data_IF_600115886040
#
_entry.id   IF_600115886040
#
_cell.length_a   1.000
_cell.length_b   1.000
_cell.length_c   1.000
_cell.angle_alpha   90.00
_cell.angle_beta   90.00
_cell.angle_gamma   90.00
#
_symmetry.space_group_name_H-M   'P 1'
#
loop_
_entity.id
_entity.type
_entity.pdbx_description
1 polymer ?
#
# COMPACT_ATOMS: atom_id res chain seq x y z
N UNK A 1 28.48 8.61 -18.37
CA UNK A 1 27.19 8.47 -17.87
C UNK A 1 27.34 9.01 -16.37
N UNK A 2 26.59 9.88 -15.49
CA UNK A 2 26.88 10.34 -14.06
C UNK A 2 26.24 9.13 -13.24
N UNK A 3 26.64 8.42 -12.63
CA UNK A 3 25.94 7.25 -11.47
C UNK A 3 24.74 8.11 -10.53
N UNK A 4 25.40 9.64 -10.49
CA UNK A 4 24.23 10.49 -10.29
C UNK A 4 22.43 10.33 -10.52
N UNK A 5 22.70 10.30 -11.53
CA UNK A 5 21.38 10.28 -12.43
C UNK A 5 20.93 8.82 -12.02
N UNK A 6 21.79 7.93 -12.28
CA UNK A 6 20.76 6.52 -11.93
C UNK A 6 20.28 6.44 -10.70
N UNK A 7 21.48 6.47 -9.72
CA UNK A 7 20.70 6.78 -8.21
C UNK A 7 19.32 8.08 -8.29
N UNK A 8 19.33 9.05 -9.15
CA UNK A 8 18.20 9.85 -8.71
C UNK A 8 16.41 9.48 -9.44
N UNK A 9 17.00 8.22 -10.57
CA UNK A 9 16.00 7.22 -11.24
C UNK A 9 15.33 6.80 -10.10
N UNK A 10 16.71 5.56 -9.82
CA UNK A 10 16.45 4.64 -8.78
C UNK A 10 15.60 5.15 -7.89
N UNK A 11 15.60 6.32 -7.08
CA UNK A 11 15.52 6.29 -6.00
C UNK A 11 13.67 7.15 -6.19
N UNK A 12 13.59 8.03 -7.26
CA UNK A 12 12.16 8.26 -7.90
C UNK A 12 11.32 7.15 -8.37
N UNK A 13 11.77 6.16 -9.03
CA UNK A 13 11.27 4.82 -8.76
C UNK A 13 11.16 4.24 -7.32
N UNK A 14 10.91 4.18 -6.41
CA UNK A 14 11.11 4.19 -4.73
C UNK A 14 11.85 3.24 -4.63
N UNK A 15 13.45 3.13 -5.13
CA UNK A 15 14.32 2.12 -4.80
C UNK A 15 14.99 2.15 -4.13
N UNK A 16 15.06 1.37 -2.76
CA UNK A 16 16.32 1.83 -1.65
C UNK A 16 18.06 1.23 -2.40
N UNK A 17 18.61 2.45 -2.19
CA UNK A 17 19.60 2.64 -3.20
C UNK A 17 20.71 2.37 -1.76
N UNK A 18 20.75 2.49 -0.87
CA UNK A 18 21.54 2.16 0.36
C UNK A 18 20.51 1.50 1.72
N UNK A 19 21.22 0.53 2.09
CA UNK A 19 20.71 0.14 3.11
C UNK A 19 21.47 -0.74 4.06
N UNK A 20 21.31 -1.17 5.45
CA UNK A 20 21.79 -1.98 6.38
C UNK A 20 21.75 -3.10 6.13
N UNK A 21 22.33 -4.09 5.85
CA UNK A 21 22.82 -5.55 6.37
C UNK A 21 22.36 -5.56 7.80
N UNK A 22 21.67 -7.39 7.83
CA UNK A 22 21.39 -8.44 8.84
C UNK A 22 22.71 -7.95 9.93
N UNK A 23 24.04 -7.67 9.45
CA UNK A 23 24.99 -7.84 10.30
C UNK A 23 25.14 -6.41 10.71
N UNK A 24 24.63 -5.65 10.56
CA UNK A 24 24.65 -4.10 10.85
C UNK A 24 25.77 -3.21 10.15
N UNK A 25 26.02 -3.62 8.56
CA UNK A 25 26.69 -2.76 7.60
C UNK A 25 26.29 -2.48 6.57
N UNK A 26 26.33 -1.21 6.40
CA UNK A 26 25.81 -0.06 5.54
C UNK A 26 26.50 -1.06 3.79
N UNK A 27 25.32 -1.22 3.14
CA UNK A 27 25.57 -1.45 1.62
C UNK A 27 25.08 -0.18 0.77
N UNK A 28 25.35 -0.54 -0.36
CA UNK A 28 24.71 0.35 -1.45
C UNK A 28 24.69 -0.90 -2.45
N UNK A 29 23.87 -0.70 -3.45
CA UNK A 29 23.58 -1.04 -4.65
C UNK A 29 24.36 -0.76 -5.91
N UNK A 30 25.38 -2.15 -6.55
CA UNK A 30 26.03 -1.75 -7.47
C UNK A 30 25.29 -1.21 -8.90
N UNK A 31 25.73 -0.11 -9.64
CA UNK A 31 25.15 0.22 -10.45
C UNK A 31 24.64 -0.53 -11.93
N UNK A 32 25.16 -1.41 -12.23
CA UNK A 32 24.72 -3.12 -12.69
C UNK A 32 23.21 -3.02 -12.12
N UNK A 33 22.94 -3.61 -11.11
CA UNK A 33 22.05 -4.15 -10.55
C UNK A 33 20.92 -2.99 -10.41
N UNK A 34 20.77 -1.33 -10.54
CA UNK A 34 20.40 -0.69 -10.28
C UNK A 34 19.89 -0.25 -12.12
N UNK A 35 20.65 -1.13 -12.77
CA UNK A 35 19.90 -1.21 -14.29
C UNK A 35 19.42 -2.00 -14.73
N UNK A 36 19.53 -3.34 -14.45
CA UNK A 36 18.43 -4.47 -14.39
C UNK A 36 17.09 -4.32 -13.63
N UNK A 37 17.28 -3.59 -12.32
CA UNK A 37 16.01 -3.76 -11.52
C UNK A 37 14.64 -2.67 -12.04
N UNK A 38 15.79 -1.46 -12.81
CA UNK A 38 14.86 -0.54 -13.27
C UNK A 38 14.41 -0.74 -14.12
N UNK A 39 15.00 -1.38 -15.55
CA UNK A 39 14.75 -2.11 -16.49
C UNK A 39 13.21 -3.00 -16.32
N UNK A 40 13.15 -4.23 -15.29
CA UNK A 40 12.50 -5.25 -14.51
C UNK A 40 11.22 -4.39 -14.12
N UNK A 41 11.19 -2.84 -13.70
CA UNK A 41 9.90 -2.06 -13.22
C UNK A 41 9.51 -1.50 -14.38
N UNK A 42 10.43 -1.96 -15.63
CA UNK A 42 9.54 -0.54 -16.91
C UNK A 42 10.18 0.67 -17.12
N UNK A 43 11.16 1.11 -16.65
CA UNK A 43 11.99 2.17 -16.81
C UNK A 43 13.37 2.10 -17.31
N UNK A 44 13.61 1.58 -18.45
CA UNK A 44 14.85 1.30 -18.89
C UNK A 44 15.99 2.31 -18.94
N UNK A 45 17.63 1.85 -18.24
CA UNK A 45 18.27 2.83 -17.81
C UNK A 45 19.64 2.43 -18.30
N UNK A 46 19.79 1.57 -19.25
CA UNK A 46 21.32 1.29 -20.05
C UNK A 46 21.78 2.39 -20.64
N UNK A 47 21.40 3.52 -20.98
CA UNK A 47 22.04 4.71 -21.78
C UNK A 47 21.36 5.83 -20.81
N UNK A 48 22.75 7.30 -21.48
CA UNK A 48 21.93 8.57 -20.60
C UNK A 48 20.73 8.72 -20.91
N UNK A 49 20.28 8.62 -22.60
CA UNK A 49 18.96 8.77 -22.61
C UNK A 49 17.67 7.86 -22.41
N UNK A 50 18.39 6.82 -22.07
CA UNK A 50 16.80 6.21 -21.46
C UNK A 50 17.06 6.53 -20.25
N UNK A 51 18.07 6.71 -19.23
CA UNK A 51 17.94 7.39 -17.84
C UNK A 51 16.91 8.58 -17.49
N UNK A 52 17.13 9.45 -18.96
CA UNK A 52 16.79 11.20 -18.77
C UNK A 52 14.70 10.73 -19.43
N UNK A 53 14.58 9.48 -20.47
CA UNK A 53 13.39 9.39 -20.80
C UNK A 53 12.63 8.60 -19.85
N UNK A 54 12.91 7.88 -19.04
CA UNK A 54 12.74 7.27 -17.55
C UNK A 54 12.38 8.37 -16.76
N UNK A 55 13.33 9.31 -16.63
CA UNK A 55 12.62 10.57 -15.56
C UNK A 55 11.76 11.29 -15.92
N UNK A 56 11.87 11.53 -17.43
CA UNK A 56 10.53 12.49 -17.81
C UNK A 56 9.16 11.49 -17.48
N UNK A 57 9.25 10.03 -18.21
CA UNK A 57 8.10 9.83 -17.62
C UNK A 57 7.51 9.47 -16.42
N UNK A 58 8.53 9.49 -15.42
CA UNK A 58 7.97 9.61 -13.51
C UNK A 58 7.51 10.63 -13.62
N UNK A 59 7.83 11.38 -14.11
CA UNK A 59 7.44 13.11 -14.15
C UNK A 59 6.20 13.24 -14.30
N UNK A 60 6.28 12.90 -15.78
CA UNK A 60 4.85 12.88 -15.94
C UNK A 60 3.76 12.29 -16.11
N UNK A 61 3.93 10.85 -15.02
CA UNK A 61 3.13 10.21 -14.52
C UNK A 61 2.81 11.11 -13.11
N UNK A 62 3.91 11.48 -12.27
CA UNK A 62 3.20 12.40 -11.28
C UNK A 62 2.40 13.36 -11.71
N UNK A 63 2.63 14.09 -12.55
CA UNK A 63 1.88 15.44 -13.06
C UNK A 63 0.33 15.02 -13.31
N UNK A 64 -0.24 13.71 -13.34
CA UNK A 64 -0.96 13.27 -14.28
C UNK A 64 -1.79 13.06 -12.95
N UNK A 65 -3.37 14.03 -13.07
CA UNK A 65 -4.41 14.51 -11.72
C UNK A 65 -5.14 13.33 -12.32
N UNK A 66 -5.07 11.94 -12.51
CA UNK A 66 -5.84 10.64 -12.53
C UNK A 66 -6.32 10.66 -11.18
N UNK A 67 -7.33 9.83 -11.37
CA UNK A 67 -7.99 9.82 -9.99
C UNK A 67 -7.76 8.44 -9.54
N UNK A 68 -6.57 7.65 -8.31
CA UNK A 68 -6.11 6.50 -8.42
C UNK A 68 -7.68 5.85 -8.25
N UNK A 69 -7.80 4.05 -8.92
CA UNK A 69 -8.76 3.74 -8.65
C UNK A 69 -9.05 3.12 -7.07
N UNK A 70 -8.37 3.16 -6.16
CA UNK A 70 -8.12 2.84 -4.72
C UNK A 70 -7.42 3.73 -3.98
N UNK A 71 -7.75 4.16 -2.92
CA UNK A 71 -7.44 5.03 -2.04
C UNK A 71 -7.74 4.79 -0.92
N UNK A 72 -6.89 4.63 0.17
CA UNK A 72 -6.53 3.87 1.38
C UNK A 72 -6.14 5.34 2.41
N UNK A 73 -7.26 5.36 3.76
CA UNK A 73 -7.49 6.27 4.31
C UNK A 73 -7.54 5.33 5.88
N UNK A 74 -6.92 6.46 7.18
CA UNK A 74 -6.95 5.35 8.64
C UNK A 74 -8.55 5.96 9.12
N UNK A 75 -9.41 4.91 9.82
CA UNK A 75 -10.77 5.57 10.36
C UNK A 75 -10.24 6.98 11.23
N UNK A 76 -11.74 7.50 11.40
CA UNK A 76 -10.82 9.21 11.90
C UNK A 76 -10.66 10.21 11.08
N UNK A 77 -9.52 10.01 10.00
CA UNK A 77 -8.80 10.55 9.15
C UNK A 77 -9.21 11.20 8.18
N UNK A 78 -9.65 12.49 7.71
CA UNK A 78 -10.17 12.76 6.32
C UNK A 78 -9.35 12.75 5.43
N UNK A 79 -10.01 12.53 4.22
CA UNK A 79 -9.05 11.74 3.10
C UNK A 79 -8.83 13.53 2.59
N UNK A 80 -7.64 13.97 2.25
CA UNK A 80 -7.45 15.12 1.00
C UNK A 80 -7.70 14.70 -0.62
N UNK A 81 -8.87 15.16 -1.19
CA UNK A 81 -9.09 15.10 -2.54
C UNK A 81 -9.16 16.36 -3.32
N UNK A 82 -8.59 17.44 -2.73
CA UNK A 82 -8.17 18.84 -3.33
C UNK A 82 -7.14 18.66 -4.36
N UNK A 83 -6.42 17.72 -4.78
CA UNK A 83 -5.94 17.27 -6.17
C UNK A 83 -6.72 17.55 -7.24
N UNK A 84 -7.96 16.81 -7.04
CA UNK A 84 -8.70 16.03 -7.96
C UNK A 84 -10.42 16.87 -8.03
N UNK A 85 -10.66 17.38 -6.76
CA UNK A 85 -11.86 17.57 -6.60
C UNK A 85 -11.98 19.34 -6.33
N UNK A 86 -13.07 20.01 -6.18
CA UNK A 86 -13.32 21.61 -5.26
C UNK A 86 -13.73 20.98 -4.19
N UNK A 87 -13.54 22.29 -3.57
CA UNK A 87 -14.42 22.40 -2.34
C UNK A 87 -15.86 22.32 -1.92
N UNK A 88 -16.08 21.82 -1.23
CA UNK A 88 -18.00 21.75 -1.53
C UNK A 88 -18.32 20.81 -2.16
N UNK A 89 -17.60 19.85 -2.78
CA UNK A 89 -18.09 18.92 -4.16
C UNK A 89 -18.72 17.97 -3.58
N UNK A 90 -20.05 17.46 -4.14
CA UNK A 90 -21.15 16.80 -3.91
C UNK A 90 -20.74 14.95 -3.83
N UNK A 91 -20.18 14.61 -3.01
CA UNK A 91 -20.25 12.99 -2.80
C UNK A 91 -21.23 11.91 -2.59
N UNK A 92 -21.31 10.98 -3.72
CA UNK A 92 -21.96 9.70 -2.95
C UNK A 92 -21.17 8.69 -2.92
N UNK A 93 -21.03 8.04 -1.68
CA UNK A 93 -20.40 7.01 -1.07
C UNK A 93 -21.37 5.59 -0.70
N UNK A 94 -21.66 4.77 -1.21
CA UNK A 94 -21.80 3.13 -1.32
C UNK A 94 -21.08 2.21 -0.43
N UNK A 95 -21.36 2.33 0.75
CA UNK A 95 -20.77 1.57 1.74
C UNK A 95 -21.00 -0.22 1.75
N UNK A 96 -19.91 -0.84 2.41
CA UNK A 96 -19.74 -2.28 2.38
C UNK A 96 -20.85 -2.86 2.32
N UNK A 97 -21.83 -2.55 4.06
CA UNK A 97 -22.72 -3.11 3.87
C UNK A 97 -24.16 -2.57 3.41
N UNK A 98 -23.85 -1.91 2.19
CA UNK A 98 -24.85 -1.40 1.30
C UNK A 98 -25.59 -0.53 1.47
N UNK A 99 -25.23 0.08 2.63
CA UNK A 99 -25.90 1.34 3.00
C UNK A 99 -25.19 2.65 1.74
N UNK A 100 -26.06 4.19 1.67
CA UNK A 100 -25.38 5.09 1.01
C UNK A 100 -25.32 6.18 1.58
N UNK A 101 -24.24 6.84 1.56
CA UNK A 101 -24.00 8.20 2.39
C UNK A 101 -23.82 8.78 1.46
N UNK A 102 -24.45 10.32 1.54
CA UNK A 102 -24.38 11.43 1.00
C UNK A 102 -23.87 12.79 1.89
N UNK A 103 -22.77 12.79 1.19
CA UNK A 103 -21.75 14.44 1.82
C UNK A 103 -21.47 15.41 0.94
N UNK A 104 -20.75 16.72 1.36
CA UNK A 104 -20.42 17.27 0.39
C UNK A 104 -18.59 17.15 1.06
N UNK A 105 -17.55 17.19 -0.20
CA UNK A 105 -16.25 17.68 0.60
C UNK A 105 -16.65 18.67 1.16
N UNK A 106 -15.53 18.87 2.27
CA UNK A 106 -14.87 20.05 3.44
C UNK A 106 -14.31 21.25 2.33
N UNK A 107 -14.73 22.54 3.27
CA UNK A 107 -13.53 23.94 2.48
C UNK A 107 -12.49 23.53 2.17
N UNK A 108 -11.47 22.71 2.30
CA UNK A 108 -10.57 22.23 2.12
C UNK A 108 -10.50 20.94 0.73
N UNK A 109 -11.54 20.66 0.51
CA UNK A 109 -12.23 19.49 -0.73
C UNK A 109 -11.69 17.87 0.07
N UNK A 110 -11.34 18.03 1.02
CA UNK A 110 -11.15 16.58 2.05
C UNK A 110 -13.18 16.28 2.33
N UNK A 111 -12.39 14.82 2.34
CA UNK A 111 -13.98 13.81 1.99
C UNK A 111 -13.56 13.77 4.34
N UNK A 112 -14.70 13.63 4.49
CA UNK A 112 -14.56 14.08 6.46
C UNK A 112 -14.36 12.51 6.41
N UNK A 113 -13.38 12.60 7.85
CA UNK A 113 -13.10 11.16 8.59
C UNK A 113 -14.27 10.33 8.95
N UNK A 114 -15.45 9.91 8.66
CA UNK A 114 -16.89 10.00 8.95
C UNK A 114 -16.81 8.48 8.32
N UNK A 115 -16.57 8.00 7.51
CA UNK A 115 -16.45 7.08 6.71
C UNK A 115 -16.25 5.74 7.33
N UNK A 116 -17.17 4.72 7.51
CA UNK A 116 -16.53 3.42 8.38
C UNK A 116 -15.75 3.07 7.57
N UNK A 117 -14.31 1.94 8.70
CA UNK A 117 -13.63 0.95 8.19
C UNK A 117 -14.20 0.14 7.29
N UNK A 118 -13.55 -0.98 6.42
CA UNK A 118 -13.84 -1.37 5.15
C UNK A 118 -13.88 -0.86 3.81
N UNK A 119 -14.54 -1.38 2.80
CA UNK A 119 -14.00 -1.37 1.54
C UNK A 119 -15.90 -0.38 0.72
N UNK A 120 -15.60 1.09 0.83
CA UNK A 120 -16.83 2.19 0.46
C UNK A 120 -16.21 2.50 -1.00
N UNK A 121 -16.90 2.56 -2.18
CA UNK A 121 -17.57 2.87 -3.63
C UNK A 121 -17.93 4.00 -3.35
N UNK A 122 -17.04 5.07 -3.91
CA UNK A 122 -16.88 6.76 -3.31
C UNK A 122 -17.02 7.23 -5.33
N UNK A 123 -18.07 8.15 -5.19
CA UNK A 123 -18.92 8.30 -6.65
C UNK A 123 -18.79 10.25 -6.71
N UNK A 124 -17.80 11.11 -7.57
CA UNK A 124 -18.17 12.08 -7.46
C UNK A 124 -17.82 12.94 -8.38
N UNK A 125 -18.57 13.90 -9.01
CA UNK A 125 -18.65 14.08 -10.32
C UNK A 125 -18.31 13.16 -11.96
N UNK A 126 -18.65 12.04 -11.44
CA UNK A 126 -18.98 11.10 -12.63
C UNK A 126 -17.76 9.82 -12.89
N UNK A 127 -16.98 10.53 -11.65
CA UNK A 127 -15.71 9.58 -11.11
C UNK A 127 -15.45 8.57 -10.63
N UNK A 128 -15.26 7.66 -10.23
CA UNK A 128 -15.28 6.36 -9.19
C UNK A 128 -14.12 5.97 -8.65
N UNK A 129 -13.75 5.62 -7.59
CA UNK A 129 -13.23 4.99 -6.84
C UNK A 129 -13.03 4.36 -5.71
N UNK A 130 -12.31 3.31 -5.10
CA UNK A 130 -12.62 2.82 -3.95
C UNK A 130 -12.17 3.34 -2.96
N UNK A 131 -12.57 3.15 -1.64
CA UNK A 131 -11.93 3.55 -0.78
C UNK A 131 -11.68 2.75 0.73
N UNK A 132 -10.49 2.36 0.79
CA UNK A 132 -10.39 1.59 1.63
C UNK A 132 -9.95 2.01 3.38
N UNK A 133 -10.81 2.17 3.83
CA UNK A 133 -10.80 2.86 5.32
C UNK A 133 -10.41 1.85 6.41
N UNK A 134 -9.12 1.49 6.74
CA UNK A 134 -8.11 0.98 7.61
C UNK A 134 -8.55 1.08 9.23
N UNK A 135 -8.34 -0.08 10.08
CA UNK A 135 -8.61 0.45 11.75
C UNK A 135 -7.36 0.39 12.30
N UNK A 136 -7.16 1.65 13.31
CA UNK A 136 -5.67 2.53 13.56
C UNK A 136 -4.59 1.00 13.91
N UNK A 137 -5.35 -0.41 14.03
CA UNK A 137 -4.26 -1.27 14.94
C UNK A 137 -5.10 -2.64 14.02
N UNK A 138 -4.24 -3.70 14.33
CA UNK A 138 -4.69 -4.50 13.87
C UNK A 138 -5.52 -5.19 14.86
N UNK A 139 -6.52 -6.51 14.73
CA UNK A 139 -6.67 -7.48 15.59
C UNK A 139 -5.85 -8.01 16.69
N UNK A 140 -5.88 -8.09 17.93
CA UNK A 140 -4.48 -8.51 19.07
C UNK A 140 -5.27 -9.77 19.77
N UNK A 141 -3.76 -10.11 20.06
CA UNK A 141 -4.01 -11.48 21.56
C UNK A 141 -4.78 -10.65 22.58
N UNK A 142 -4.77 -9.37 22.73
CA UNK A 142 -5.29 -9.23 23.82
C UNK A 142 -6.96 -9.12 23.79
N UNK A 143 -7.36 -8.68 22.17
CA UNK A 143 -8.69 -8.90 21.88
C UNK A 143 -10.02 -10.20 21.89
N UNK A 144 -8.86 -11.22 21.46
CA UNK A 144 -8.84 -12.81 21.70
C UNK A 144 -9.49 -13.57 22.75
N UNK A 145 -8.66 -12.50 23.68
CA UNK A 145 -9.07 -13.27 25.32
C UNK A 145 -9.48 -12.26 26.09
N UNK A 146 -9.83 -11.01 25.89
CA UNK A 146 -10.39 -10.21 26.58
C UNK A 146 -9.68 -9.32 27.80
N UNK A 147 -8.27 -9.11 27.40
CA UNK A 147 -7.49 -8.89 28.66
C UNK A 147 -6.35 -8.19 28.20
N UNK A 148 -6.29 -6.77 28.73
CA UNK A 148 -5.57 -5.52 27.93
C UNK A 148 -4.08 -5.99 27.52
N UNK A 149 -3.49 -7.34 28.91
CA UNK A 149 -2.30 -7.48 29.06
C UNK A 149 -1.79 -8.79 29.12
N UNK A 150 -2.07 -9.83 27.98
CA UNK A 150 -2.49 -11.13 27.75
C UNK A 150 -1.61 -11.54 28.05
N UNK A 151 -1.62 -12.53 29.28
CA UNK A 151 -0.62 -13.72 29.00
C UNK A 151 -0.46 -15.18 28.74
N UNK A 152 -1.35 -15.17 27.60
CA UNK A 152 -1.50 -16.22 26.88
C UNK A 152 -0.85 -16.51 26.35
N UNK A 153 -0.73 -18.63 26.02
CA UNK A 153 0.33 -19.48 25.04
C UNK A 153 -0.27 -19.98 24.48
N UNK A 154 0.26 -20.44 23.43
CA UNK A 154 0.01 -21.09 22.59
C UNK A 154 0.61 -22.00 22.15
N UNK A 155 0.75 -23.24 21.17
CA UNK A 155 1.53 -24.21 20.68
C UNK A 155 1.63 -23.95 19.42
N UNK A 156 2.81 -24.29 18.59
CA UNK A 156 3.35 -24.12 17.22
C UNK A 156 4.06 -25.50 17.05
N UNK A 157 3.01 -26.15 15.88
CA UNK A 157 3.98 -27.09 15.24
C UNK A 157 4.15 -26.93 14.08
N UNK A 158 5.18 -27.94 13.33
CA UNK A 158 5.24 -28.06 12.07
C UNK A 158 4.01 -29.01 11.72
N UNK A 159 2.55 -28.78 10.76
CA UNK A 159 1.59 -29.16 10.83
C UNK A 159 2.29 -30.80 10.17
N UNK A 160 2.74 -30.60 8.76
CA UNK A 160 3.69 -31.89 7.95
C UNK A 160 4.65 -33.12 9.20
N UNK A 161 4.98 -32.48 10.45
CA UNK A 161 5.14 -33.19 10.89
C UNK A 161 4.78 -34.30 12.10
N UNK A 162 3.53 -33.54 11.98
CA UNK A 162 2.62 -34.32 13.25
C UNK A 162 2.41 -35.38 12.45
N UNK A 163 2.64 -37.19 13.01
CA UNK A 163 2.13 -38.26 13.02
C UNK A 163 0.65 -38.83 14.01
N UNK A 164 -0.08 -39.09 12.55
CA UNK A 164 -1.44 -40.10 13.32
C UNK A 164 -1.69 -41.50 12.68
N UNK A 165 -2.13 -42.52 13.06
CA UNK A 165 -2.32 -43.79 12.44
C UNK A 165 -3.11 -43.64 11.25
N UNK A 166 -2.83 -44.16 10.04
CA UNK A 166 -3.59 -43.85 9.33
C UNK A 166 -3.25 -42.44 7.98
N UNK A 167 -2.25 -41.65 8.65
CA UNK A 167 -2.04 -40.34 8.11
C UNK A 167 -1.33 -40.18 6.65
N UNK A 168 -0.89 -41.61 6.13
CA UNK A 168 -0.21 -41.97 5.08
C UNK A 168 1.43 -40.87 5.34
N UNK A 169 1.75 -40.69 6.35
CA UNK A 169 3.28 -40.52 6.60
C UNK A 169 3.62 -38.92 6.68
N UNK A 170 2.36 -38.26 6.36
CA UNK A 170 2.21 -36.73 7.12
C UNK A 170 0.94 -35.84 7.51
N UNK A 171 1.38 -35.47 8.51
CA UNK A 171 0.48 -34.47 9.14
C UNK A 171 -0.69 -34.01 8.53
N UNK A 172 -1.75 -34.15 8.44
CA UNK A 172 -3.30 -33.21 7.64
C UNK A 172 -4.14 -32.38 9.08
N UNK A 173 -5.02 -31.80 8.33
CA UNK A 173 -6.09 -30.92 9.09
C UNK A 173 -6.89 -31.93 9.56
N UNK A 174 -7.13 -33.31 9.94
CA UNK A 174 -7.79 -34.08 10.86
C UNK A 174 -7.04 -34.25 12.11
N UNK A 175 -5.30 -34.12 11.75
CA UNK A 175 -4.25 -34.27 12.99
C UNK A 175 -4.71 -33.48 14.67
#
# INVERSE_FOLDING_TARGET
>A
MSDAQLEILASRAGLAVDWIDANGRAQKVSPAVLRSVLTGLGHPAGSAQEIDASLLQLQEAQQNHQLPPLITADVGVSLDLSRYFEAGTPCEIKLEDGATLNLNLDADAKLPGMVPVGYQHISIQDQHFTLAVAPARCYSVADAVDDPTPRAWGLSAQLYALRRPGDGGFGDTQA
#
